data_IF_046393885256
#
_entry.id   IF_046393885256
#
_cell.length_a   1.000
_cell.length_b   1.000
_cell.length_c   1.000
_cell.angle_alpha   90.00
_cell.angle_beta   90.00
_cell.angle_gamma   90.00
#
_symmetry.space_group_name_H-M   'P 1'
#
loop_
_entity.id
_entity.type
_entity.pdbx_description
1 polymer ?
#
# COMPACT_ATOMS: atom_id res chain seq x y z
N UNK A 1 -4.03 -29.62 28.15
CA UNK A 1 -3.13 -28.61 27.41
C UNK A 1 -4.14 -28.89 25.97
N UNK A 2 -4.42 -27.91 25.42
CA UNK A 2 -5.00 -27.81 24.07
C UNK A 2 -3.84 -28.33 22.95
N UNK A 3 -3.38 -29.24 21.90
CA UNK A 3 -2.49 -29.83 21.20
C UNK A 3 -2.13 -28.48 20.16
N UNK A 4 -1.23 -28.71 20.02
CA UNK A 4 -0.96 -27.47 18.56
C UNK A 4 -1.82 -28.03 17.54
N UNK A 5 -2.40 -27.44 16.75
CA UNK A 5 -3.52 -27.76 15.19
C UNK A 5 -2.63 -28.18 14.15
N UNK A 6 -2.23 -29.10 13.25
CA UNK A 6 -1.86 -29.69 12.18
C UNK A 6 -2.71 -28.68 11.42
N UNK A 7 -1.91 -27.46 10.28
CA UNK A 7 -2.89 -26.97 9.94
C UNK A 7 -1.76 -27.32 8.14
N UNK A 8 -2.14 -27.26 6.54
CA UNK A 8 -1.33 -27.05 6.05
C UNK A 8 -1.06 -26.09 5.08
N UNK A 9 0.09 -25.47 4.48
CA UNK A 9 0.04 -24.45 3.92
C UNK A 9 -0.75 -24.37 2.46
N UNK A 10 -1.35 -23.11 2.66
CA UNK A 10 -2.66 -22.53 2.29
C UNK A 10 -2.25 -22.22 0.91
N UNK A 11 -2.38 -22.69 -0.35
CA UNK A 11 -2.30 -22.46 -1.56
C UNK A 11 -2.95 -22.13 -2.37
N UNK A 12 -3.42 -21.11 -2.59
CA UNK A 12 -4.77 -20.12 -3.63
C UNK A 12 -5.07 -21.18 -4.90
N UNK A 13 -5.98 -21.08 -4.67
CA UNK A 13 -6.48 -21.48 -6.43
C UNK A 13 -6.13 -20.13 -7.41
N UNK A 14 -5.63 -20.41 -8.93
CA UNK A 14 -5.47 -18.94 -9.68
C UNK A 14 -7.06 -19.17 -10.26
N UNK A 15 -7.47 -17.40 -9.59
CA UNK A 15 -8.19 -16.94 -10.42
C UNK A 15 -8.37 -15.59 -11.31
N UNK A 16 -9.10 -15.51 -12.12
CA UNK A 16 -9.39 -14.34 -13.21
C UNK A 16 -10.40 -13.06 -12.29
N UNK A 17 -9.81 -12.15 -11.70
CA UNK A 17 -10.34 -11.31 -10.64
C UNK A 17 -11.19 -9.71 -12.18
N UNK A 18 -12.22 -10.27 -12.32
CA UNK A 18 -12.78 -9.21 -13.40
C UNK A 18 -14.18 -8.44 -12.94
N UNK A 19 -14.35 -8.29 -11.24
CA UNK A 19 -15.20 -8.20 -9.92
C UNK A 19 -14.56 -6.04 -10.40
N UNK A 20 -15.26 -5.65 -9.20
CA UNK A 20 -15.07 -4.11 -9.30
C UNK A 20 -13.13 -3.91 -8.74
N UNK A 21 -12.89 -4.99 -7.98
CA UNK A 21 -12.16 -5.22 -6.74
C UNK A 21 -12.06 -6.64 -5.69
N UNK A 22 -10.34 -6.95 -5.72
CA UNK A 22 -9.17 -6.10 -6.39
C UNK A 22 -9.00 -7.05 -7.38
N UNK A 23 -8.13 -6.16 -8.38
CA UNK A 23 -7.69 -7.12 -9.37
C UNK A 23 -6.63 -8.24 -9.30
N UNK A 24 -6.23 -8.59 -9.97
CA UNK A 24 -5.28 -9.70 -10.83
C UNK A 24 -3.91 -8.60 -10.58
N UNK A 25 -3.15 -9.05 -9.25
CA UNK A 25 -1.35 -8.57 -9.28
C UNK A 25 -0.72 -9.12 -10.17
N UNK A 26 0.09 -7.70 -11.16
CA UNK A 26 0.88 -8.85 -11.75
C UNK A 26 2.08 -9.19 -11.29
N UNK A 27 2.68 -10.39 -11.78
CA UNK A 27 4.21 -11.00 -11.33
C UNK A 27 5.11 -10.28 -11.02
N UNK A 28 5.51 -9.77 -11.16
CA UNK A 28 6.83 -8.73 -10.70
C UNK A 28 6.27 -7.89 -9.51
N UNK A 29 5.17 -7.30 -9.69
CA UNK A 29 4.82 -6.79 -8.14
C UNK A 29 4.61 -7.60 -6.89
N UNK A 30 4.00 -9.36 -7.32
CA UNK A 30 4.30 -10.22 -6.08
C UNK A 30 5.23 -10.25 -5.87
N UNK A 31 6.53 -10.96 -7.00
CA UNK A 31 7.94 -11.43 -6.50
C UNK A 31 8.41 -9.79 -5.79
N UNK A 32 7.90 -8.63 -5.68
CA UNK A 32 8.60 -7.75 -4.96
C UNK A 32 8.16 -7.44 -3.93
N UNK A 33 7.08 -8.18 -3.25
CA UNK A 33 6.62 -8.35 -2.40
C UNK A 33 6.88 -9.64 -0.83
N UNK A 34 7.87 -10.42 -1.82
CA UNK A 34 8.62 -11.55 -0.93
C UNK A 34 9.96 -11.41 -1.13
N UNK A 35 10.85 -9.66 -1.60
CA UNK A 35 11.67 -9.56 -1.07
C UNK A 35 11.91 -9.10 0.72
N UNK A 36 13.39 -9.25 0.98
CA UNK A 36 13.53 -9.04 2.50
C UNK A 36 12.69 -7.94 2.78
N UNK A 37 12.68 -7.32 4.18
CA UNK A 37 12.84 -6.12 5.00
C UNK A 37 14.00 -5.18 4.99
N UNK A 38 13.68 -3.77 4.74
CA UNK A 38 14.84 -3.23 4.96
C UNK A 38 14.81 -2.30 6.17
N UNK A 39 15.39 -1.54 6.90
CA UNK A 39 15.29 -0.79 8.02
C UNK A 39 14.67 0.65 7.69
N UNK A 40 13.87 0.80 8.05
CA UNK A 40 12.41 2.23 8.07
C UNK A 40 13.25 3.22 8.01
N UNK A 41 14.74 3.45 8.81
CA UNK A 41 15.71 4.96 8.56
C UNK A 41 16.60 4.30 7.24
N UNK A 42 16.99 3.66 6.78
CA UNK A 42 17.96 2.89 5.82
C UNK A 42 18.12 4.07 4.55
N UNK A 43 19.26 4.80 4.23
CA UNK A 43 19.59 5.30 2.86
C UNK A 43 18.63 4.54 1.73
N UNK A 44 18.66 3.08 1.75
CA UNK A 44 18.29 2.71 0.52
C UNK A 44 16.36 2.88 0.54
N UNK A 45 16.13 2.64 2.07
CA UNK A 45 14.19 3.00 2.00
C UNK A 45 14.05 4.11 1.67
N UNK A 46 14.99 5.27 2.52
CA UNK A 46 14.83 6.90 1.75
C UNK A 46 14.11 7.20 0.76
N UNK A 47 15.87 6.81 -0.45
CA UNK A 47 15.38 6.56 -1.35
C UNK A 47 14.53 6.17 -2.53
N UNK A 48 14.15 5.24 -1.79
CA UNK A 48 13.14 4.35 -2.61
C UNK A 48 11.70 5.60 -2.62
N UNK A 49 11.53 6.24 -1.27
CA UNK A 49 10.33 6.67 -1.06
C UNK A 49 10.52 7.75 -1.54
N UNK A 50 11.31 8.52 -1.73
CA UNK A 50 11.84 9.64 -2.70
C UNK A 50 11.35 9.90 -4.61
N UNK A 51 11.68 8.17 -5.13
CA UNK A 51 11.28 7.34 -6.01
C UNK A 51 9.93 7.46 -6.56
N UNK A 52 8.73 7.07 -5.08
CA UNK A 52 8.20 6.46 -5.15
C UNK A 52 7.00 7.76 -5.24
N UNK A 53 7.97 9.02 -4.09
CA UNK A 53 6.71 10.20 -4.41
C UNK A 53 6.81 10.59 -6.27
N UNK A 54 7.82 10.52 -6.48
CA UNK A 54 7.84 10.91 -8.43
C UNK A 54 7.16 10.16 -8.83
N UNK A 55 7.17 8.91 -8.96
CA UNK A 55 5.99 8.15 -9.51
C UNK A 55 4.59 8.61 -9.63
N UNK A 56 3.90 8.71 -7.92
CA UNK A 56 2.97 9.33 -7.60
C UNK A 56 2.82 10.67 -8.08
N UNK A 57 3.59 11.74 -8.19
CA UNK A 57 3.47 12.80 -9.04
C UNK A 57 3.01 12.70 -10.15
N UNK A 58 3.91 11.79 -10.71
CA UNK A 58 3.30 11.35 -12.15
C UNK A 58 1.69 10.77 -12.33
N UNK A 59 1.33 9.46 -11.85
CA UNK A 59 0.28 8.72 -11.82
C UNK A 59 -0.62 10.07 -11.44
N UNK A 60 -0.62 10.83 -10.92
CA UNK A 60 -1.27 12.12 -10.35
C UNK A 60 -1.16 13.51 -11.12
N UNK A 61 -0.60 13.29 -12.40
CA UNK A 61 -0.14 14.39 -12.88
C UNK A 61 -0.26 16.07 -12.16
N UNK A 62 0.79 15.88 -11.29
CA UNK A 62 0.79 17.00 -9.94
C UNK A 62 2.10 17.49 -9.76
N UNK A 63 2.63 18.77 -9.51
CA UNK A 63 3.55 19.04 -8.59
C UNK A 63 3.94 19.64 -7.46
N UNK A 64 2.57 19.28 -6.80
CA UNK A 64 2.77 19.37 -4.83
C UNK A 64 3.82 18.56 -4.38
N UNK A 65 4.64 19.42 -3.90
CA UNK A 65 5.86 18.93 -2.90
C UNK A 65 5.43 17.88 -2.07
N UNK A 66 3.99 18.33 -1.32
CA UNK A 66 3.31 16.81 0.19
C UNK A 66 2.57 15.37 -0.79
N UNK A 67 3.49 15.31 -1.85
CA UNK A 67 2.85 13.76 -2.15
C UNK A 67 3.32 12.51 -1.64
N UNK A 68 2.69 11.38 -1.43
CA UNK A 68 2.87 10.74 -0.15
C UNK A 68 2.24 9.51 0.01
N UNK A 69 2.61 8.28 -0.36
CA UNK A 69 1.92 7.13 0.25
C UNK A 69 1.40 7.21 1.81
N UNK A 70 -0.03 6.59 2.08
CA UNK A 70 -0.51 6.43 3.33
C UNK A 70 -0.57 4.89 3.42
N UNK A 71 -0.05 3.99 4.38
CA UNK A 71 -0.38 2.85 4.54
C UNK A 71 -1.64 2.22 4.92
N UNK A 72 -2.60 2.15 4.33
CA UNK A 72 -3.58 1.56 4.49
C UNK A 72 -4.62 1.52 3.33
N UNK A 73 -5.74 0.88 3.11
CA UNK A 73 -6.58 0.72 2.19
C UNK A 73 -7.23 2.30 1.79
N UNK A 74 -8.02 2.39 0.59
CA UNK A 74 -8.40 3.78 0.14
C UNK A 74 -9.06 4.39 0.64
N UNK A 75 -9.92 3.80 1.71
CA UNK A 75 -11.06 4.81 2.71
C UNK A 75 -10.21 5.57 3.60
N UNK A 76 -8.89 4.92 4.18
CA UNK A 76 -7.84 5.64 5.25
C UNK A 76 -7.27 7.04 4.33
N UNK A 77 -7.01 7.02 3.04
CA UNK A 77 -6.65 7.78 2.35
C UNK A 77 -7.70 9.50 2.45
N UNK A 78 -9.08 8.73 2.22
CA UNK A 78 -10.06 10.03 2.22
C UNK A 78 -10.44 10.15 4.10
N UNK A 79 -10.40 9.59 4.76
CA UNK A 79 -10.35 9.97 6.33
C UNK A 79 -8.82 10.67 6.42
N UNK A 80 -8.13 10.65 6.10
CA UNK A 80 -6.49 11.71 6.13
C UNK A 80 -6.51 12.67 6.23
N UNK A 81 -7.27 12.94 4.58
CA UNK A 81 -8.01 14.39 4.41
C UNK A 81 -8.60 15.11 4.78
N UNK A 82 -10.00 14.22 5.42
CA UNK A 82 -11.33 15.03 6.49
C UNK A 82 -10.39 15.55 7.58
N UNK A 83 -9.56 14.38 8.06
CA UNK A 83 -9.38 14.71 9.76
C UNK A 83 -8.31 15.83 9.62
N UNK A 84 -7.40 16.04 8.57
CA UNK A 84 -6.09 17.02 8.86
C UNK A 84 -6.57 18.23 8.06
N UNK A 85 -7.59 18.31 7.56
CA UNK A 85 -8.62 19.80 7.11
C UNK A 85 -9.50 20.19 7.35
N UNK A 86 -10.45 19.39 8.16
CA UNK A 86 -11.71 19.69 8.84
C UNK A 86 -11.85 19.67 9.74
N UNK A 87 -12.28 20.69 10.65
CA UNK A 87 -12.39 20.96 12.11
C UNK A 87 -13.70 20.81 12.47
N UNK A 88 -14.48 20.81 13.34
CA UNK A 88 -15.93 20.60 13.79
C UNK A 88 -16.64 21.65 14.01
N UNK A 89 -17.50 21.45 13.21
CA UNK A 89 -18.88 22.61 12.72
C UNK A 89 -18.22 23.41 11.75
N UNK A 90 -16.93 23.43 10.83
CA UNK A 90 -16.63 23.68 9.70
C UNK A 90 -18.05 23.21 8.15
N UNK A 91 -18.07 24.23 7.25
CA UNK A 91 -19.79 23.87 6.68
C UNK A 91 -18.59 23.58 5.01
#
# INVERSE_FOLDING_TARGET
MIPAPTIAAFNPPRRILMGPGPSDVYPTVLAAQSKPTVGHLDPLFVGMMDELKQLLQYAFQTRNEMTLAISAPGSAGMEACFVNLVEPGEK
#
